data_IF_082661224283
#
_entry.id   IF_082661224283
#
_cell.length_a   1.000
_cell.length_b   1.000
_cell.length_c   1.000
_cell.angle_alpha   90.00
_cell.angle_beta   90.00
_cell.angle_gamma   90.00
#
_symmetry.space_group_name_H-M   'P 1'
#
loop_
_entity.id
_entity.type
_entity.pdbx_description
1 polymer ?
#
# COMPACT_ATOMS: atom_id res chain seq x y z
N UNK A 1 -18.05 -13.29 8.44
CA UNK A 1 -19.51 -12.15 8.81
C UNK A 1 -18.81 -11.09 7.01
N UNK A 2 -20.23 -11.31 6.63
CA UNK A 2 -19.79 -10.15 5.15
C UNK A 2 -20.53 -9.11 5.68
N UNK A 3 -19.38 -8.06 5.44
CA UNK A 3 -20.27 -6.82 5.77
C UNK A 3 -21.05 -6.47 4.04
N UNK A 4 -21.94 -5.62 4.33
CA UNK A 4 -22.81 -5.18 2.88
C UNK A 4 -22.09 -4.08 2.86
N UNK A 5 -21.77 -3.55 1.71
CA UNK A 5 -21.69 -2.74 0.40
C UNK A 5 -22.70 -1.71 0.84
N UNK A 6 -22.94 -0.75 1.42
CA UNK A 6 -24.08 0.36 1.59
C UNK A 6 -24.02 0.73 -0.10
N UNK A 7 -25.43 0.70 -0.93
CA UNK A 7 -25.88 1.31 -1.78
C UNK A 7 -25.95 2.41 -1.76
N UNK A 8 -25.65 3.84 -1.93
CA UNK A 8 -26.19 5.26 -2.01
C UNK A 8 -27.22 5.30 -2.87
N UNK A 9 -28.79 5.35 -3.10
CA UNK A 9 -29.14 5.11 -3.93
C UNK A 9 -29.56 6.74 -3.88
N UNK A 10 -29.34 7.32 -5.07
CA UNK A 10 -30.02 8.38 -5.65
C UNK A 10 -31.10 8.77 -6.21
N UNK A 11 -31.91 9.54 -5.28
CA UNK A 11 -33.14 9.55 -6.19
C UNK A 11 -33.15 10.95 -6.62
N UNK A 12 -33.40 10.82 -8.22
CA UNK A 12 -33.63 12.15 -9.09
C UNK A 12 -35.40 12.48 -9.41
N UNK A 13 -35.09 13.59 -8.26
CA UNK A 13 -36.78 14.23 -8.61
C UNK A 13 -36.77 15.04 -9.47
N UNK A 14 -37.54 14.91 -10.91
CA UNK A 14 -37.94 15.85 -11.76
C UNK A 14 -39.37 17.01 -11.30
N UNK A 15 -38.34 17.99 -11.60
CA UNK A 15 -39.87 18.85 -11.98
C UNK A 15 -39.55 20.32 -11.90
N UNK A 16 -39.60 21.30 -12.98
CA UNK A 16 -40.45 22.74 -13.03
C UNK A 16 -39.00 23.39 -13.74
N UNK A 17 -39.47 23.65 -15.19
CA UNK A 17 -38.97 24.97 -15.76
C UNK A 17 -39.59 25.97 -14.64
N UNK A 18 -38.65 27.11 -14.77
CA UNK A 18 -39.47 28.56 -14.71
C UNK A 18 -38.01 29.41 -14.95
N UNK A 19 -38.52 30.54 -16.01
CA UNK A 19 -37.71 31.68 -16.30
C UNK A 19 -36.45 32.62 -15.42
N UNK A 20 -35.78 33.16 -16.36
CA UNK A 20 -34.42 33.84 -15.40
C UNK A 20 -35.24 35.05 -15.42
N UNK A 21 -35.12 35.86 -14.00
CA UNK A 21 -34.61 37.30 -13.48
C UNK A 21 -33.31 37.23 -12.83
N UNK A 22 -32.22 38.33 -13.76
CA UNK A 22 -31.42 38.66 -13.12
C UNK A 22 -31.52 39.46 -12.52
N UNK A 23 -30.83 39.07 -11.14
CA UNK A 23 -30.81 39.76 -9.65
C UNK A 23 -29.34 39.30 -9.46
N UNK A 24 -28.42 40.50 -9.63
CA UNK A 24 -27.13 40.32 -9.06
C UNK A 24 -26.82 39.98 -7.86
N UNK A 25 -26.26 39.03 -7.29
CA UNK A 25 -26.16 38.60 -5.93
C UNK A 25 -24.35 38.59 -5.37
N UNK A 26 -24.10 39.05 -4.77
CA UNK A 26 -23.12 39.01 -4.18
C UNK A 26 -22.67 37.43 -3.68
N UNK A 27 -20.94 37.47 -4.04
CA UNK A 27 -20.27 36.01 -4.02
C UNK A 27 -20.24 35.80 -2.44
N UNK A 28 -21.53 34.78 -2.46
CA UNK A 28 -21.51 34.27 -0.96
C UNK A 28 -20.16 32.96 -1.57
N UNK A 29 -18.90 32.84 -0.53
CA UNK A 29 -17.96 32.28 -0.83
C UNK A 29 -18.19 30.86 -0.07
N UNK A 30 -19.41 29.85 -0.72
CA UNK A 30 -19.96 28.31 -1.00
C UNK A 30 -18.95 27.71 -1.03
N UNK A 31 -18.39 26.87 -0.02
CA UNK A 31 -17.80 25.76 0.38
C UNK A 31 -18.47 24.87 -0.61
N UNK A 32 -17.54 24.65 -1.50
CA UNK A 32 -17.26 23.21 -2.33
C UNK A 32 -17.86 22.14 -1.71
N UNK A 33 -18.57 21.11 -1.30
CA UNK A 33 -19.21 19.97 -0.83
C UNK A 33 -18.09 19.46 -0.91
N UNK A 34 -17.62 18.77 0.59
CA UNK A 34 -16.67 17.77 0.30
C UNK A 34 -17.04 16.61 -0.47
N UNK A 35 -16.36 16.26 -1.74
CA UNK A 35 -16.59 14.98 -2.09
C UNK A 35 -15.38 14.17 -1.92
N UNK A 36 -15.86 13.16 -0.63
CA UNK A 36 -14.24 12.25 -0.33
C UNK A 36 -13.86 11.32 -1.64
N UNK A 37 -12.81 11.83 -1.87
CA UNK A 37 -11.95 11.36 -2.59
C UNK A 37 -12.10 10.00 -2.89
N UNK A 38 -11.91 8.93 -4.00
CA UNK A 38 -11.86 7.77 -3.68
C UNK A 38 -10.77 6.97 -3.04
N UNK A 39 -10.43 5.90 -2.49
CA UNK A 39 -9.16 5.36 -2.46
C UNK A 39 -8.43 5.31 -2.83
N UNK A 40 -6.77 5.41 -2.75
CA UNK A 40 -6.11 5.32 -3.84
C UNK A 40 -5.96 3.71 -3.64
N UNK A 41 -5.24 3.33 -5.05
CA UNK A 41 -4.81 1.99 -5.41
C UNK A 41 -3.39 1.72 -4.67
N UNK A 42 -3.02 2.28 -3.99
CA UNK A 42 -1.74 1.99 -3.28
C UNK A 42 -2.26 2.93 -1.71
N UNK A 43 -0.97 2.45 -0.88
CA UNK A 43 -0.82 3.38 0.58
C UNK A 43 0.39 3.20 1.24
N UNK A 44 0.48 4.18 1.46
CA UNK A 44 1.87 3.85 2.92
C UNK A 44 0.87 3.61 4.31
N UNK A 45 1.53 2.54 4.76
CA UNK A 45 1.61 2.13 5.71
C UNK A 45 2.02 3.13 6.61
N UNK A 46 1.89 3.53 7.79
CA UNK A 46 2.74 4.50 8.69
C UNK A 46 3.13 3.92 9.52
N UNK A 47 4.24 4.29 10.06
CA UNK A 47 4.87 3.49 12.10
C UNK A 47 6.17 4.45 12.51
N UNK A 48 5.68 4.80 13.59
CA UNK A 48 6.63 5.27 14.47
C UNK A 48 8.38 4.47 14.29
N UNK A 49 8.95 5.41 13.76
CA UNK A 49 10.39 4.66 13.43
C UNK A 49 10.94 4.16 14.60
N UNK A 50 11.20 5.02 15.34
CA UNK A 50 11.52 4.62 16.97
C UNK A 50 11.01 3.20 17.70
N UNK A 51 9.94 2.64 17.53
CA UNK A 51 9.10 1.61 17.86
C UNK A 51 9.45 0.68 17.19
N UNK A 52 9.59 0.97 15.68
CA UNK A 52 9.60 -0.32 14.33
C UNK A 52 8.61 -0.89 14.56
N UNK A 53 7.22 -0.93 15.58
CA UNK A 53 6.16 -1.86 15.65
C UNK A 53 5.52 -2.07 14.13
N UNK A 54 5.78 -3.24 12.89
CA UNK A 54 5.15 -3.41 12.04
C UNK A 54 4.22 -4.49 12.35
N UNK A 55 4.17 -5.19 13.66
CA UNK A 55 3.12 -6.72 13.19
C UNK A 55 1.89 -6.20 13.01
N UNK A 56 0.92 -4.75 12.86
CA UNK A 56 -0.17 -5.03 12.21
C UNK A 56 -0.21 -5.37 10.67
N UNK A 57 0.96 -5.16 9.90
CA UNK A 57 0.84 -4.90 8.32
C UNK A 57 1.03 -7.09 8.48
N UNK A 58 1.96 -7.64 9.00
CA UNK A 58 1.92 -8.85 9.82
C UNK A 58 0.51 -9.44 9.41
N UNK A 59 -0.09 -9.13 10.61
CA UNK A 59 -1.37 -9.66 10.90
C UNK A 59 -2.25 -9.61 9.82
N UNK A 60 -2.52 -7.97 8.96
CA UNK A 60 -2.64 -7.97 8.30
C UNK A 60 -3.02 -9.28 6.83
N UNK A 61 -1.74 -9.45 6.82
CA UNK A 61 -1.39 -10.00 5.50
C UNK A 61 -1.66 -11.44 5.70
N UNK A 62 -1.35 -12.07 7.30
CA UNK A 62 -2.11 -13.73 6.98
C UNK A 62 -3.23 -13.63 7.26
N UNK A 63 -4.70 -12.86 7.74
CA UNK A 63 -5.35 -12.56 7.64
C UNK A 63 -6.19 -12.08 5.93
N UNK A 64 -5.45 -11.86 5.23
CA UNK A 64 -6.07 -12.06 4.00
C UNK A 64 -5.39 -13.55 3.68
N UNK A 65 -4.66 -14.05 3.87
CA UNK A 65 -3.91 -15.11 3.32
C UNK A 65 -5.32 -16.46 3.65
N UNK A 66 -5.67 -16.30 4.83
CA UNK A 66 -6.69 -17.07 5.75
C UNK A 66 -8.01 -16.70 4.99
N UNK A 67 -8.43 -15.58 4.41
CA UNK A 67 -9.46 -15.35 3.04
C UNK A 67 -9.35 -15.89 2.00
N UNK A 68 -8.44 -16.16 1.86
CA UNK A 68 -7.70 -17.02 0.22
C UNK A 68 -7.70 -15.43 -0.85
N UNK A 69 -7.32 -14.77 -0.36
CA UNK A 69 -6.95 -13.49 -1.06
C UNK A 69 -5.51 -13.43 -1.51
N UNK A 70 -5.00 -13.49 -2.65
CA UNK A 70 -3.25 -13.66 -3.10
C UNK A 70 -3.21 -12.83 -3.63
N UNK A 71 -1.96 -12.78 -1.81
CA UNK A 71 -0.81 -11.55 -1.70
C UNK A 71 0.32 -11.77 -2.13
N UNK A 72 0.70 -11.10 -3.03
CA UNK A 72 2.28 -11.31 -3.00
C UNK A 72 3.27 -10.22 -2.31
N UNK A 73 4.24 -10.23 -2.44
CA UNK A 73 5.93 -8.99 -1.69
C UNK A 73 6.32 -9.17 -0.87
N UNK A 74 6.85 -8.65 -0.12
CA UNK A 74 7.89 -9.19 0.89
C UNK A 74 7.84 -8.26 2.19
N UNK A 75 7.60 -9.67 3.44
CA UNK A 75 7.89 -9.23 4.68
C UNK A 75 8.85 -9.08 5.20
N UNK A 76 9.21 -8.68 6.43
CA UNK A 76 10.76 -8.34 6.78
C UNK A 76 10.66 -9.02 8.24
N UNK A 77 11.43 -10.18 8.01
CA UNK A 77 11.54 -10.35 9.60
C UNK A 77 13.21 -10.47 10.20
N UNK A 78 13.06 -9.89 11.73
CA UNK A 78 13.93 -9.87 12.55
C UNK A 78 14.21 -11.35 13.08
N UNK A 79 16.19 -11.38 12.82
CA UNK A 79 16.44 -12.85 13.76
C UNK A 79 17.42 -12.32 14.37
N UNK A 80 17.61 -12.63 15.95
CA UNK A 80 18.53 -12.44 16.94
C UNK A 80 19.74 -13.52 16.82
N UNK A 81 20.52 -13.38 16.54
CA UNK A 81 21.60 -14.42 16.41
C UNK A 81 22.77 -14.12 18.00
N UNK A 82 22.88 -15.43 18.61
CA UNK A 82 23.82 -15.05 19.73
C UNK A 82 23.16 -14.31 20.60
N UNK A 83 24.05 -13.88 21.45
CA UNK A 83 23.63 -13.41 22.78
C UNK A 83 24.06 -11.89 23.16
N UNK A 84 25.12 -11.57 21.70
CA UNK A 84 25.23 -9.97 21.55
C UNK A 84 24.08 -9.45 20.78
N UNK A 85 23.01 -9.96 21.39
CA UNK A 85 21.77 -9.06 20.45
C UNK A 85 22.43 -8.72 19.06
N UNK A 86 23.11 -9.21 18.46
CA UNK A 86 23.96 -9.22 16.71
C UNK A 86 22.60 -9.69 16.26
N UNK A 87 21.54 -9.06 15.30
CA UNK A 87 20.65 -9.16 14.33
C UNK A 87 20.59 -9.44 13.06
N UNK A 88 20.53 -10.32 12.34
CA UNK A 88 20.27 -10.73 10.94
C UNK A 88 18.48 -10.37 10.51
N UNK A 89 18.32 -9.85 9.34
CA UNK A 89 17.17 -9.15 8.81
C UNK A 89 17.20 -10.44 7.53
N UNK A 90 15.96 -11.01 7.31
CA UNK A 90 15.40 -11.85 6.13
C UNK A 90 13.72 -11.61 5.69
N UNK A 91 14.13 -11.07 4.27
CA UNK A 91 12.80 -11.13 3.56
C UNK A 91 12.24 -12.28 3.61
N UNK A 92 11.21 -12.54 3.77
CA UNK A 92 10.04 -13.30 3.33
C UNK A 92 9.04 -13.42 2.14
N UNK A 93 9.05 -13.96 1.16
CA UNK A 93 8.21 -13.48 0.06
C UNK A 93 7.05 -14.19 0.71
N UNK A 94 5.82 -13.65 0.48
CA UNK A 94 4.41 -13.60 0.90
C UNK A 94 3.93 -14.63 0.13
N UNK A 95 3.97 -14.95 -0.98
CA UNK A 95 3.39 -16.02 -1.72
C UNK A 95 3.46 -17.26 -1.43
N UNK A 96 5.12 -17.45 -1.55
CA UNK A 96 6.15 -19.13 -1.42
C UNK A 96 6.15 -19.10 0.08
N UNK A 97 6.54 -18.24 0.88
CA UNK A 97 7.42 -18.52 1.88
C UNK A 97 8.83 -18.70 2.12
N UNK A 98 9.61 -18.31 0.95
CA UNK A 98 10.54 -18.13 0.95
C UNK A 98 11.41 -17.26 1.68
N UNK A 99 12.47 -17.57 2.35
CA UNK A 99 13.49 -16.36 3.28
C UNK A 99 14.49 -16.22 2.27
N UNK A 100 15.13 -15.10 2.64
CA UNK A 100 16.12 -14.33 1.82
C UNK A 100 16.52 -13.05 2.93
N UNK A 101 18.08 -13.72 3.25
CA UNK A 101 19.15 -13.04 4.32
C UNK A 101 19.19 -11.67 3.55
N UNK A 102 18.83 -10.59 3.92
CA UNK A 102 18.93 -9.19 3.62
C UNK A 102 20.57 -8.66 3.91
N UNK A 103 21.33 -9.21 4.80
CA UNK A 103 22.20 -8.64 5.66
C UNK A 103 22.92 -10.14 6.39
N UNK A 104 24.59 -9.72 6.30
CA UNK A 104 25.49 -10.85 6.69
C UNK A 104 26.05 -9.70 7.79
N UNK A 105 25.48 -9.93 9.03
CA UNK A 105 25.96 -8.86 10.07
C UNK A 105 27.38 -9.91 10.54
N UNK A 106 28.85 -9.48 10.67
CA UNK A 106 29.78 -9.55 11.02
C UNK A 106 29.83 -9.55 12.77
N UNK A 107 30.51 -10.03 13.99
CA UNK A 107 30.73 -9.28 15.13
C UNK A 107 31.15 -7.80 14.85
N UNK A 108 31.95 -7.59 14.03
CA UNK A 108 33.24 -6.69 13.80
C UNK A 108 32.01 -5.60 13.22
N UNK A 109 31.58 -5.73 12.31
CA UNK A 109 30.63 -4.81 11.26
C UNK A 109 29.22 -4.55 12.11
N UNK A 110 28.58 -5.23 13.04
CA UNK A 110 27.67 -5.06 14.25
C UNK A 110 28.46 -3.94 15.36
N UNK A 111 29.57 -4.21 16.02
CA UNK A 111 30.21 -3.56 17.07
C UNK A 111 30.06 -2.16 16.34
N UNK A 112 30.79 -1.75 14.77
CA UNK A 112 31.18 -0.96 14.33
C UNK A 112 29.91 0.01 13.90
N UNK A 113 28.79 -0.52 14.03
CA UNK A 113 27.54 -0.17 13.38
C UNK A 113 27.53 0.36 11.66
N UNK A 114 28.44 -0.35 10.93
CA UNK A 114 28.22 -0.81 9.67
C UNK A 114 27.15 -1.62 9.01
N UNK A 115 27.00 -0.93 8.04
CA UNK A 115 25.71 -1.42 7.34
C UNK A 115 26.32 -2.96 6.53
N UNK A 116 25.94 -3.86 6.43
CA UNK A 116 25.87 -4.83 6.30
C UNK A 116 24.92 -5.76 5.25
N UNK A 117 24.07 -5.00 4.60
CA UNK A 117 23.62 -5.32 3.50
C UNK A 117 24.05 -6.09 2.36
N UNK A 118 23.24 -7.26 1.91
CA UNK A 118 23.53 -7.72 0.96
C UNK A 118 23.30 -7.61 -0.53
N UNK A 119 23.87 -7.22 -1.39
CA UNK A 119 23.75 -6.47 -2.97
C UNK A 119 22.93 -8.10 -3.36
N UNK A 120 23.50 -9.07 -3.09
CA UNK A 120 22.68 -10.15 -4.21
C UNK A 120 21.36 -10.49 -3.47
N UNK A 121 21.05 -9.99 -2.19
CA UNK A 121 19.86 -10.58 -1.98
C UNK A 121 18.91 -9.78 -2.86
N UNK A 122 19.27 -8.40 -2.84
CA UNK A 122 18.16 -7.05 -3.52
C UNK A 122 17.65 -7.80 -4.45
N UNK A 123 18.67 -8.41 -5.94
CA UNK A 123 18.14 -9.45 -7.24
C UNK A 123 17.01 -10.31 -6.68
N UNK A 124 17.34 -11.33 -5.61
CA UNK A 124 16.32 -11.81 -5.17
C UNK A 124 15.05 -11.37 -4.85
N UNK A 125 14.89 -10.32 -4.34
CA UNK A 125 13.44 -9.66 -3.46
C UNK A 125 13.16 -8.92 -4.51
N UNK A 126 13.81 -8.34 -5.96
CA UNK A 126 13.73 -7.88 -6.52
C UNK A 126 12.53 -9.07 -7.33
N UNK A 127 13.21 -9.68 -7.71
CA UNK A 127 12.24 -11.60 -8.40
C UNK A 127 11.03 -11.56 -7.87
N UNK A 128 10.86 -11.52 -6.41
CA UNK A 128 9.48 -11.97 -5.81
C UNK A 128 8.53 -10.53 -6.08
N UNK A 129 8.94 -9.62 -6.05
CA UNK A 129 8.11 -7.87 -6.80
C UNK A 129 7.51 -8.75 -8.34
N UNK A 130 8.74 -9.05 -9.06
CA UNK A 130 8.38 -9.09 -10.09
C UNK A 130 7.65 -10.41 -10.91
N UNK A 131 7.22 -10.88 -9.63
CA UNK A 131 6.79 -12.20 -9.93
C UNK A 131 5.56 -12.21 -9.89
N UNK A 132 5.05 -11.55 -8.43
CA UNK A 132 3.66 -11.08 -7.70
C UNK A 132 3.16 -10.18 -9.08
N UNK A 133 3.95 -9.17 -9.59
CA UNK A 133 3.02 -8.44 -10.25
C UNK A 133 3.13 -9.53 -11.69
N UNK A 134 3.34 -10.07 -11.85
CA UNK A 134 3.38 -11.38 -13.71
C UNK A 134 2.30 -12.13 -13.00
N UNK A 135 2.04 -12.76 -11.88
CA UNK A 135 1.20 -13.23 -11.55
C UNK A 135 -0.17 -12.69 -11.39
N UNK A 136 -0.15 -11.03 -11.59
CA UNK A 136 -1.37 -10.15 -11.26
C UNK A 136 -2.12 -10.68 -9.80
N UNK A 137 -1.34 -10.69 -8.67
CA UNK A 137 -1.77 -10.59 -7.52
C UNK A 137 -3.34 -9.74 -7.02
N UNK A 138 -3.84 -10.09 -5.85
CA UNK A 138 -5.09 -9.12 -5.67
C UNK A 138 -4.19 -7.95 -4.71
N UNK A 139 -3.27 -7.82 -4.32
CA UNK A 139 -2.35 -7.15 -3.52
C UNK A 139 -1.15 -7.32 -3.17
N UNK A 140 0.24 -6.42 -3.43
CA UNK A 140 1.53 -6.31 -3.35
C UNK A 140 1.53 -5.91 -1.93
N UNK A 141 2.25 -6.46 -1.09
CA UNK A 141 3.02 -5.70 0.02
C UNK A 141 4.26 -5.96 0.76
N UNK A 142 4.72 -4.71 0.77
CA UNK A 142 6.16 -4.48 1.04
C UNK A 142 6.54 -4.15 2.47
N UNK A 143 7.36 -4.70 3.01
CA UNK A 143 7.97 -3.73 4.36
C UNK A 143 9.40 -3.84 4.40
N UNK A 144 10.16 -3.01 4.15
CA UNK A 144 9.85 -1.46 4.47
C UNK A 144 10.37 -0.88 3.66
N UNK A 145 10.14 0.14 3.59
CA UNK A 145 10.38 1.95 2.30
C UNK A 145 12.07 2.16 2.97
N UNK A 146 12.44 2.02 3.17
CA UNK A 146 14.29 2.30 3.82
C UNK A 146 15.09 2.96 3.36
N UNK A 147 16.45 3.12 3.53
CA UNK A 147 17.42 4.07 3.15
C UNK A 147 17.47 3.73 1.31
N UNK A 148 17.50 2.64 1.03
CA UNK A 148 17.90 2.04 -0.51
C UNK A 148 16.53 2.79 -0.96
N UNK A 149 15.54 2.50 -0.50
CA UNK A 149 14.26 3.02 -1.31
C UNK A 149 14.21 4.68 -1.14
N UNK A 150 14.76 5.06 -0.31
CA UNK A 150 14.67 6.61 0.37
C UNK A 150 15.60 7.09 -1.19
N UNK A 151 16.65 6.47 -1.40
CA UNK A 151 17.89 7.12 -2.40
C UNK A 151 17.67 7.10 -3.70
N UNK A 152 16.20 6.31 -3.77
CA UNK A 152 16.23 5.58 -5.10
C UNK A 152 16.37 4.47 -5.96
N UNK A 153 16.90 3.81 -4.89
CA UNK A 153 17.30 2.23 -5.01
C UNK A 153 16.49 1.23 -4.53
N UNK A 154 16.87 -0.31 -4.22
CA UNK A 154 16.11 -1.13 -3.57
C UNK A 154 15.34 -1.59 -4.72
N UNK A 155 13.89 -1.76 -3.99
CA UNK A 155 12.71 -1.92 -4.76
C UNK A 155 12.00 -0.97 -5.26
N UNK A 156 12.22 0.31 -5.12
CA UNK A 156 11.60 1.80 -5.94
C UNK A 156 11.09 1.30 -7.29
N UNK A 157 11.65 0.65 -7.89
CA UNK A 157 11.30 0.36 -9.51
C UNK A 157 10.03 -0.33 -9.62
N UNK A 158 10.74 -1.47 -8.77
CA UNK A 158 9.34 -2.60 -8.72
C UNK A 158 8.15 -2.08 -8.29
N UNK A 159 8.16 -1.34 -7.07
CA UNK A 159 7.08 -0.77 -6.08
C UNK A 159 5.78 -0.07 -7.04
N UNK A 160 6.52 0.97 -7.51
CA UNK A 160 6.00 1.54 -8.75
C UNK A 160 6.03 0.98 -9.68
N UNK A 161 5.91 0.06 -10.75
CA UNK A 161 5.39 -0.93 -11.44
C UNK A 161 4.37 -1.45 -11.30
N UNK A 162 4.24 -2.00 -9.54
CA UNK A 162 2.87 -2.24 -9.58
C UNK A 162 2.04 -1.67 -9.63
N UNK A 163 2.20 -0.17 -8.78
CA UNK A 163 0.95 0.52 -8.82
C UNK A 163 0.80 1.20 -10.40
N UNK A 164 1.37 1.15 -11.40
CA UNK A 164 1.46 1.76 -12.68
C UNK A 164 0.66 0.60 -13.64
N UNK A 165 0.65 -0.92 -12.66
CA UNK A 165 0.30 -1.99 -13.44
C UNK A 165 -1.25 -1.65 -13.00
N UNK A 166 -1.78 -1.28 -11.61
CA UNK A 166 -3.14 -1.22 -11.40
C UNK A 166 -2.83 -2.12 -10.25
N UNK A 167 -1.89 -2.65 -9.64
CA UNK A 167 -2.16 -3.56 -8.51
C UNK A 167 -2.41 -2.72 -7.23
N UNK A 168 -3.13 -3.20 -6.25
CA UNK A 168 -3.28 -2.95 -5.11
C UNK A 168 -2.02 -3.09 -4.45
N UNK A 169 -1.63 -1.67 -3.96
CA UNK A 169 0.74 -2.04 -2.76
C UNK A 169 -0.65 -1.35 -1.22
N UNK A 170 0.64 -1.84 -0.82
CA UNK A 170 0.70 -1.31 0.41
C UNK A 170 2.36 -1.17 1.41
N UNK A 171 2.34 -0.34 0.88
CA UNK A 171 4.35 -0.22 1.47
C UNK A 171 4.27 0.23 3.15
N UNK A 172 5.04 -0.58 3.81
CA UNK A 172 5.43 0.36 5.10
C UNK A 172 6.54 1.00 5.12
N UNK A 173 6.37 2.28 5.72
CA UNK A 173 7.04 3.52 5.68
C UNK A 173 6.90 4.14 6.98
N UNK A 174 8.21 4.33 7.60
CA UNK A 174 8.33 4.47 8.96
C UNK A 174 8.25 6.73 9.12
N UNK A 175 7.58 6.67 9.81
CA UNK A 175 7.06 8.54 9.76
C UNK A 175 8.36 9.17 9.59
N UNK A 176 9.96 8.76 9.46
CA UNK A 176 10.68 9.89 9.22
C UNK A 176 10.98 9.90 8.04
N UNK A 177 10.05 9.35 7.13
CA UNK A 177 10.18 8.79 5.35
C UNK A 177 9.06 9.41 4.54
N UNK A 178 8.15 9.78 5.51
CA UNK A 178 7.05 9.85 4.67
C UNK A 178 7.20 10.99 3.84
N UNK A 179 7.45 11.84 4.27
CA UNK A 179 7.63 13.33 3.06
C UNK A 179 8.43 12.64 1.85
N UNK A 180 9.65 12.09 1.69
CA UNK A 180 10.12 11.77 0.72
C UNK A 180 9.04 10.55 -0.01
N UNK A 181 8.44 9.58 0.69
CA UNK A 181 7.62 8.64 0.21
C UNK A 181 6.37 9.40 -1.14
N UNK A 182 6.13 10.19 -0.20
CA UNK A 182 4.93 11.38 -0.93
C UNK A 182 5.44 12.03 -2.09
N UNK A 183 7.06 12.80 -2.06
CA UNK A 183 6.82 13.20 -3.07
C UNK A 183 7.56 11.85 -4.41
N UNK A 184 8.17 10.87 -4.12
CA UNK A 184 7.88 10.40 -5.04
C UNK A 184 6.93 9.64 -5.92
N UNK A 185 5.34 9.39 -4.87
CA UNK A 185 4.29 8.35 -5.33
C UNK A 185 3.62 10.11 -5.87
N UNK A 186 4.06 11.21 -6.04
CA UNK A 186 3.67 12.38 -6.37
C UNK A 186 2.22 12.59 -5.51
N UNK A 187 2.58 12.31 -4.05
CA UNK A 187 1.13 12.50 -3.32
C UNK A 187 -0.30 11.90 -3.59
N UNK A 188 0.01 10.97 -4.54
CA UNK A 188 -1.25 10.19 -4.98
C UNK A 188 -1.77 8.96 -4.39
N UNK A 189 -1.01 8.78 -3.30
CA UNK A 189 -1.17 7.40 -2.23
C UNK A 189 -2.36 7.78 -1.35
N UNK A 190 -2.32 6.71 -0.55
CA UNK A 190 -3.48 7.07 1.04
C UNK A 190 -2.06 6.78 2.11
N UNK A 191 -2.56 7.37 2.80
CA UNK A 191 -1.83 7.73 4.00
C UNK A 191 -2.55 6.83 5.54
N UNK A 192 -2.42 5.23 5.70
CA UNK A 192 -2.97 5.04 6.60
C UNK A 192 -1.96 4.29 7.76
N UNK A 193 -2.53 4.42 9.28
CA UNK A 193 -1.79 3.56 10.20
C UNK A 193 -0.96 2.33 9.64
N UNK A 194 -0.27 1.73 10.09
CA UNK A 194 0.64 0.20 10.14
C UNK A 194 0.15 -0.57 11.04
N UNK A 195 -1.36 -0.33 11.80
CA UNK A 195 -2.54 -1.05 12.01
C UNK A 195 -3.49 -2.11 11.45
N UNK A 196 -3.48 -3.25 11.43
CA UNK A 196 -4.59 -4.22 11.47
C UNK A 196 -5.56 -3.37 10.73
N UNK A 197 -6.27 -3.37 11.52
CA UNK A 197 -7.84 -2.60 11.45
C UNK A 197 -8.39 -1.64 10.13
N UNK A 198 -6.84 -0.48 10.58
CA UNK A 198 -7.23 0.33 9.94
C UNK A 198 -6.45 -0.09 8.43
N UNK A 199 -5.41 -1.24 8.27
CA UNK A 199 -5.27 -1.85 6.34
C UNK A 199 -6.37 -2.24 6.02
N UNK A 200 -6.76 -2.69 6.76
CA UNK A 200 -8.70 -3.64 6.73
C UNK A 200 -9.29 -2.85 5.58
N UNK A 201 -10.04 -1.67 7.07
CA UNK A 201 -10.95 -0.73 5.94
C UNK A 201 -10.25 -0.37 4.91
N UNK A 202 -8.84 -0.05 4.65
CA UNK A 202 -8.13 0.64 3.65
C UNK A 202 -8.52 -0.44 2.27
N UNK A 203 -8.20 -2.23 2.44
CA UNK A 203 -8.51 -3.01 1.96
C UNK A 203 -10.04 -2.87 0.76
N UNK A 204 -10.84 -2.89 2.10
CA UNK A 204 -12.40 -3.09 2.06
C UNK A 204 -12.22 -1.96 1.02
N UNK A 205 -12.24 -0.60 1.13
CA UNK A 205 -12.64 0.17 0.10
C UNK A 205 -11.89 -0.03 -1.18
N UNK A 206 -10.96 -0.33 -1.71
CA UNK A 206 -10.12 -0.18 -2.79
C UNK A 206 -10.75 -1.32 -3.14
N UNK A 207 -11.46 -2.74 -2.55
CA UNK A 207 -11.60 -3.90 -3.32
C UNK A 207 -12.96 -3.15 -4.01
N UNK A 208 -14.10 -2.36 -2.82
CA UNK A 208 -15.66 -2.20 -3.15
C UNK A 208 -15.11 -0.91 -4.55
N UNK A 209 -14.18 -0.46 -5.10
CA UNK A 209 -13.84 0.64 -5.93
C UNK A 209 -13.58 -0.37 -7.34
N UNK A 210 -12.79 -1.37 -7.34
CA UNK A 210 -12.32 -2.53 -7.95
C UNK A 210 -13.51 -2.55 -8.86
N UNK A 211 -14.72 -3.30 -7.97
CA UNK A 211 -15.85 -4.41 -8.33
C UNK A 211 -16.71 -3.38 -8.93
N UNK A 212 -17.19 -2.03 -8.63
CA UNK A 212 -17.58 -0.67 -8.73
C UNK A 212 -16.87 -0.86 -10.66
N UNK A 213 -16.02 0.05 -10.93
CA UNK A 213 -15.56 0.10 -11.93
C UNK A 213 -15.56 -1.05 -12.98
N UNK A 214 -15.40 -2.20 -12.69
CA UNK A 214 -15.68 -3.80 -13.31
C UNK A 214 -16.88 -4.12 -14.13
N UNK A 215 -18.40 -3.39 -13.08
CA UNK A 215 -19.65 -3.41 -13.80
C UNK A 215 -20.01 -2.10 -14.36
N UNK A 216 -19.12 -1.02 -14.49
CA UNK A 216 -19.29 0.39 -15.22
C UNK A 216 -18.98 -0.03 -16.79
N UNK A 217 -17.68 -0.31 -16.90
CA UNK A 217 -17.34 -0.89 -17.98
C UNK A 217 -17.98 -2.20 -19.02
N UNK A 218 -18.69 -3.09 -18.08
CA UNK A 218 -19.72 -3.79 -18.77
C UNK A 218 -20.63 -3.45 -19.98
N UNK A 219 -21.91 -2.53 -18.78
CA UNK A 219 -22.56 -1.75 -19.40
C UNK A 219 -22.09 -0.67 -20.48
N UNK A 220 -21.33 -0.15 -20.55
CA UNK A 220 -20.58 0.77 -21.61
C UNK A 220 -20.28 -0.25 -23.09
N UNK A 221 -19.50 -1.82 -23.17
CA UNK A 221 -19.52 -2.34 -24.38
C UNK A 221 -20.94 -2.71 -24.74
N UNK A 222 -22.03 -2.79 -24.53
CA UNK A 222 -23.54 -3.06 -24.95
C UNK A 222 -24.32 -1.61 -26.00
N UNK A 223 -23.54 -0.81 -25.20
CA UNK A 223 -24.22 0.31 -26.21
C UNK A 223 -23.77 0.67 -27.62
N UNK A 224 -24.67 -0.41 -28.71
CA UNK A 224 -25.16 -0.05 -29.83
C UNK A 224 -26.31 0.25 -30.20
#
# INVERSE_FOLDING_TARGET
MRYPCASVLFIVGLTGMAKPTETMGIHDGGKRPFVPRPPAPFAAAVYPAKKGDRAGLARFVNALKKANVRVGGLLQEKILMGQDGMQRFEAVDIATGKRIPINRPTPEKWRNQVCSLDVSALAETTASLRQAIQDKVELIVVEKFGDAERDGEGLTDEILQAIAAGIPVVIAVPDTNLDIWNARSGGMGDVVSCDEEELRRWWAAVRCENRGSAVDNFDKSFAW
#
